data_IF_490257139891
#
_entry.id   IF_490257139891
#
_cell.length_a   1.000
_cell.length_b   1.000
_cell.length_c   1.000
_cell.angle_alpha   90.00
_cell.angle_beta   90.00
_cell.angle_gamma   90.00
#
_symmetry.space_group_name_H-M   'P 1'
#
loop_
_entity.id
_entity.type
_entity.pdbx_description
1 polymer ?
#
# COMPACT_ATOMS: atom_id res chain seq x y z
N UNK A 1 34.53 32.90 -37.15
CA UNK A 1 36.06 32.81 -37.00
C UNK A 1 36.33 31.47 -36.94
N UNK A 2 36.18 30.82 -37.96
CA UNK A 2 36.17 29.26 -37.88
C UNK A 2 37.46 28.40 -38.91
N UNK A 3 38.03 29.50 -39.99
CA UNK A 3 38.99 28.94 -41.01
C UNK A 3 40.02 29.67 -40.73
N UNK A 4 40.52 30.02 -39.47
CA UNK A 4 42.36 30.29 -39.56
C UNK A 4 42.70 29.09 -38.32
N UNK A 5 41.98 28.00 -37.88
CA UNK A 5 42.90 26.96 -37.49
C UNK A 5 43.12 25.76 -38.28
N UNK A 6 42.86 25.62 -39.52
CA UNK A 6 43.05 24.44 -40.27
C UNK A 6 44.11 24.64 -41.37
N UNK A 7 45.05 26.27 -41.02
CA UNK A 7 45.88 26.39 -41.72
C UNK A 7 47.42 26.18 -41.09
N UNK A 8 47.47 26.30 -39.70
CA UNK A 8 48.35 25.60 -38.88
C UNK A 8 49.01 24.37 -38.74
N UNK A 9 48.48 23.23 -39.43
CA UNK A 9 48.48 21.90 -39.48
C UNK A 9 49.57 21.58 -40.59
N UNK A 10 49.86 22.02 -41.51
CA UNK A 10 50.10 22.05 -42.47
C UNK A 10 51.75 22.35 -42.53
N UNK A 11 52.53 22.00 -41.53
CA UNK A 11 54.24 22.71 -41.44
C UNK A 11 54.66 21.48 -40.35
N UNK A 12 54.46 20.63 -39.82
CA UNK A 12 54.91 19.34 -39.20
C UNK A 12 55.33 18.65 -39.86
N UNK A 13 56.63 17.82 -40.15
CA UNK A 13 57.47 16.79 -40.79
C UNK A 13 57.53 17.00 -39.55
N UNK A 14 57.90 14.73 -39.07
CA UNK A 14 58.67 14.63 -38.57
C UNK A 14 58.21 13.80 -37.24
N UNK A 15 58.11 12.59 -37.02
CA UNK A 15 57.93 11.66 -35.71
C UNK A 15 57.41 12.04 -34.54
N UNK A 16 57.04 13.27 -34.42
CA UNK A 16 56.60 14.11 -32.75
C UNK A 16 54.91 14.22 -33.40
N UNK A 17 54.14 13.77 -34.58
CA UNK A 17 52.84 13.79 -34.92
C UNK A 17 52.65 12.53 -34.42
N UNK A 18 53.09 11.68 -34.83
CA UNK A 18 52.70 9.93 -34.64
C UNK A 18 52.64 9.78 -33.07
N UNK A 19 53.79 10.50 -32.06
CA UNK A 19 53.43 9.96 -31.00
C UNK A 19 52.46 11.26 -29.80
N UNK A 20 52.07 11.99 -30.45
CA UNK A 20 50.66 12.93 -30.10
C UNK A 20 49.36 12.49 -30.39
N UNK A 21 49.49 11.62 -31.80
CA UNK A 21 47.96 11.16 -32.09
C UNK A 21 47.96 9.84 -31.78
N UNK A 22 49.20 9.18 -31.39
CA UNK A 22 49.34 7.59 -29.87
C UNK A 22 48.84 7.86 -28.60
N UNK A 23 49.06 9.07 -28.07
CA UNK A 23 48.51 9.28 -26.94
C UNK A 23 46.96 9.97 -26.33
N UNK A 24 46.32 11.17 -27.41
CA UNK A 24 45.44 11.52 -27.50
C UNK A 24 43.94 9.86 -28.08
N UNK A 25 44.78 9.19 -28.57
CA UNK A 25 43.61 8.25 -29.25
C UNK A 25 43.86 7.49 -27.48
N UNK A 26 44.96 7.15 -27.17
CA UNK A 26 44.90 6.04 -25.60
C UNK A 26 44.02 6.82 -24.51
N UNK A 27 44.01 8.09 -24.35
CA UNK A 27 43.35 8.36 -23.11
C UNK A 27 41.74 8.50 -23.76
N UNK A 28 41.74 9.67 -24.78
CA UNK A 28 40.31 9.64 -25.40
C UNK A 28 39.33 7.85 -25.51
N UNK A 29 40.42 7.10 -26.29
CA UNK A 29 39.94 6.10 -26.14
C UNK A 29 39.72 5.29 -24.64
N UNK A 30 40.98 5.31 -23.63
CA UNK A 30 40.33 4.83 -22.35
C UNK A 30 38.82 5.15 -21.70
N UNK A 31 39.01 6.63 -21.77
CA UNK A 31 37.44 7.32 -21.36
C UNK A 31 36.32 7.25 -22.10
N UNK A 32 36.16 6.63 -23.32
CA UNK A 32 35.34 6.55 -24.21
C UNK A 32 34.93 4.76 -23.76
N UNK A 33 36.04 4.17 -23.35
CA UNK A 33 35.93 2.45 -23.40
C UNK A 33 36.30 2.17 -22.24
N UNK A 34 36.08 2.85 -21.13
CA UNK A 34 35.35 2.89 -19.47
C UNK A 34 34.22 2.92 -19.70
N UNK A 35 33.88 1.80 -20.70
CA UNK A 35 32.14 1.49 -20.31
C UNK A 35 32.21 0.75 -19.22
N UNK A 36 31.60 1.43 -18.18
CA UNK A 36 31.04 0.50 -17.02
C UNK A 36 29.61 -0.59 -17.28
N UNK A 37 29.87 -1.44 -16.99
CA UNK A 37 29.01 -2.54 -17.53
C UNK A 37 27.73 -2.23 -17.36
N UNK A 38 27.04 -2.36 -18.28
CA UNK A 38 25.72 -2.35 -18.38
C UNK A 38 25.18 -3.09 -17.27
N UNK A 39 24.70 -2.37 -16.20
CA UNK A 39 24.16 -3.22 -14.60
C UNK A 39 22.51 -3.29 -15.07
N UNK A 40 22.08 -3.67 -14.63
CA UNK A 40 20.51 -4.24 -14.96
C UNK A 40 20.18 -4.23 -13.38
N UNK A 41 18.92 -3.49 -13.22
CA UNK A 41 18.48 -3.53 -12.39
C UNK A 41 16.60 -3.62 -12.32
N UNK A 42 16.45 -3.75 -10.74
CA UNK A 42 14.91 -4.29 -11.57
C UNK A 42 14.03 -3.46 -9.84
N UNK A 43 12.91 -2.92 -11.11
CA UNK A 43 12.07 -1.85 -10.36
C UNK A 43 10.58 -2.78 -9.79
N UNK A 44 10.89 -2.83 -8.55
CA UNK A 44 9.38 -3.82 -7.61
C UNK A 44 9.00 -2.45 -8.13
N UNK A 45 7.19 -2.52 -8.12
CA UNK A 45 6.19 -2.04 -8.06
C UNK A 45 4.93 -2.28 -7.12
N UNK A 46 4.74 -2.23 -5.87
CA UNK A 46 3.63 -2.78 -5.40
C UNK A 46 2.01 -1.88 -5.89
N UNK A 47 1.41 -2.44 -6.40
CA UNK A 47 0.00 -1.47 -6.72
C UNK A 47 -1.62 -2.25 -5.62
N UNK A 48 -1.59 -1.61 -4.67
CA UNK A 48 -2.49 -1.98 -3.62
C UNK A 48 -3.77 -2.13 -4.44
N UNK A 49 -4.18 -0.76 -5.03
CA UNK A 49 -5.92 -0.57 -5.17
C UNK A 49 -5.95 1.17 -5.86
N UNK A 50 -6.84 1.11 -6.44
CA UNK A 50 -7.40 2.71 -7.25
C UNK A 50 -8.70 2.81 -6.63
N UNK A 51 -8.66 4.43 -6.74
CA UNK A 51 -10.62 4.77 -6.38
C UNK A 51 -10.28 5.74 -7.57
N UNK A 52 -11.99 6.01 -7.71
CA UNK A 52 -12.60 6.88 -8.81
C UNK A 52 -11.55 6.87 -10.07
N UNK A 53 -11.30 5.41 -10.58
CA UNK A 53 -10.66 5.26 -12.37
C UNK A 53 -11.53 6.06 -12.64
N UNK A 54 -11.38 6.47 -13.90
CA UNK A 54 -12.10 6.96 -15.19
C UNK A 54 -13.25 5.81 -15.85
N UNK A 55 -14.36 6.36 -16.28
CA UNK A 55 -14.90 5.03 -16.88
C UNK A 55 -14.48 5.12 -18.33
N UNK A 56 -14.09 3.82 -18.50
CA UNK A 56 -13.78 3.17 -20.21
C UNK A 56 -14.71 2.56 -20.76
N UNK A 57 -15.89 2.04 -20.10
CA UNK A 57 -17.00 1.63 -20.98
C UNK A 57 -18.50 2.13 -21.01
N UNK A 58 -19.49 2.15 -22.09
CA UNK A 58 -20.39 2.20 -22.37
C UNK A 58 -21.54 2.43 -20.73
N UNK A 59 -21.50 1.35 -20.13
CA UNK A 59 -21.92 0.90 -19.01
C UNK A 59 -21.27 1.95 -17.56
N UNK A 60 -20.94 2.97 -17.76
CA UNK A 60 -19.52 3.69 -16.61
C UNK A 60 -19.14 3.23 -16.03
N UNK A 61 -18.82 1.70 -16.24
CA UNK A 61 -17.47 1.02 -15.33
C UNK A 61 -16.18 1.52 -16.10
N UNK A 62 -15.46 0.58 -15.79
CA UNK A 62 -14.13 0.21 -16.39
C UNK A 62 -13.82 -1.70 -16.06
N UNK A 63 -12.85 -2.19 -16.86
CA UNK A 63 -11.96 -3.25 -16.48
C UNK A 63 -10.30 -2.68 -16.49
N UNK A 64 -10.22 -2.19 -15.26
CA UNK A 64 -8.87 -1.74 -14.80
C UNK A 64 -7.90 -2.64 -14.96
N UNK A 65 -6.64 -2.30 -15.66
CA UNK A 65 -5.10 -2.52 -15.34
C UNK A 65 -4.42 -1.71 -15.17
N UNK A 66 -3.48 -1.62 -14.17
CA UNK A 66 -2.18 -0.65 -14.47
C UNK A 66 -0.91 -1.04 -14.91
N UNK A 67 -0.52 -0.21 -16.12
CA UNK A 67 0.32 -0.72 -16.36
C UNK A 67 2.39 0.14 -16.09
N UNK A 68 3.16 -0.10 -15.49
CA UNK A 68 4.49 0.81 -14.88
C UNK A 68 5.37 0.60 -16.17
N UNK A 69 5.73 1.21 -16.89
CA UNK A 69 6.68 1.44 -17.82
C UNK A 69 7.94 2.48 -16.84
N UNK A 70 8.88 1.67 -17.29
CA UNK A 70 10.69 2.41 -16.56
C UNK A 70 11.46 1.62 -17.04
N UNK A 71 12.25 3.24 -17.98
CA UNK A 71 13.42 2.73 -19.15
C UNK A 71 13.16 2.07 -20.63
N UNK A 72 13.38 0.74 -20.44
CA UNK A 72 13.37 0.73 -22.10
C UNK A 72 12.46 -1.27 -21.74
N UNK A 73 11.38 -1.45 -20.53
CA UNK A 73 10.81 -1.92 -19.84
C UNK A 73 9.69 -1.74 -19.47
N UNK A 74 8.39 -2.71 -19.48
CA UNK A 74 7.35 -2.22 -18.89
C UNK A 74 7.08 -3.70 -18.06
N UNK A 75 5.75 -3.53 -17.18
CA UNK A 75 5.30 -4.91 -16.80
C UNK A 75 3.50 -4.03 -16.14
N UNK A 76 2.46 -5.04 -16.06
CA UNK A 76 1.22 -4.87 -16.05
C UNK A 76 0.57 -5.92 -14.76
N UNK A 77 -0.20 -5.30 -13.97
CA UNK A 77 -1.31 -6.08 -12.88
C UNK A 77 -2.15 -7.02 -13.88
N UNK A 78 -2.63 -7.81 -12.90
CA UNK A 78 -4.21 -8.09 -13.86
C UNK A 78 -5.08 -7.25 -13.85
N UNK A 79 -5.90 -7.19 -14.82
CA UNK A 79 -7.35 -7.40 -14.85
C UNK A 79 -8.52 -7.06 -13.94
N UNK A 80 -9.45 -6.14 -13.35
CA UNK A 80 -10.37 -6.47 -12.44
C UNK A 80 -11.20 -5.58 -12.99
N UNK A 81 -12.54 -6.58 -12.95
CA UNK A 81 -13.43 -6.67 -13.84
C UNK A 81 -14.35 -5.08 -13.41
N UNK A 82 -15.46 -4.92 -13.89
CA UNK A 82 -16.62 -4.18 -14.15
C UNK A 82 -16.35 -3.27 -12.50
N UNK A 83 -15.20 -2.47 -12.91
CA UNK A 83 -15.04 -1.55 -11.55
C UNK A 83 -14.17 -0.20 -11.81
N UNK A 84 -14.46 0.79 -10.70
CA UNK A 84 -14.06 2.06 -10.71
C UNK A 84 -13.03 1.68 -9.47
N UNK A 85 -13.22 1.00 -8.67
CA UNK A 85 -12.50 1.01 -7.35
C UNK A 85 -11.60 -0.61 -6.81
N UNK A 86 -10.78 -0.45 -8.11
CA UNK A 86 -9.93 -1.96 -8.55
C UNK A 86 -9.36 -2.06 -6.96
N UNK A 87 -9.40 -3.12 -6.34
CA UNK A 87 -8.01 -3.81 -5.49
C UNK A 87 -7.41 -4.54 -6.50
N UNK A 88 -5.83 -4.26 -6.29
CA UNK A 88 -5.15 -4.97 -7.40
C UNK A 88 -4.06 -6.09 -6.11
N UNK A 89 -4.03 -5.14 -5.17
CA UNK A 89 -2.95 -6.31 -4.23
C UNK A 89 -2.19 -6.81 -5.14
N UNK A 90 -1.57 -6.42 -6.09
CA UNK A 90 -0.26 -7.01 -6.94
C UNK A 90 1.40 -6.39 -6.57
N UNK A 91 2.14 -7.21 -7.24
CA UNK A 91 3.32 -6.57 -6.84
C UNK A 91 4.14 -6.74 -8.67
N UNK A 92 4.95 -6.31 -9.45
CA UNK A 92 5.07 -5.75 -10.52
C UNK A 92 6.53 -5.54 -10.67
N UNK A 93 7.49 -6.59 -11.39
CA UNK A 93 8.85 -6.09 -11.92
C UNK A 93 9.24 -5.46 -13.33
N UNK A 94 9.80 -4.18 -13.43
CA UNK A 94 10.28 -3.92 -14.63
C UNK A 94 11.83 -4.37 -14.59
N UNK A 95 12.40 -5.04 -15.32
CA UNK A 95 13.78 -5.07 -15.74
C UNK A 95 14.37 -3.97 -16.59
N UNK A 96 15.58 -3.17 -16.00
CA UNK A 96 15.74 -2.26 -17.21
C UNK A 96 17.64 -2.23 -16.63
N UNK A 97 18.05 -1.94 -18.33
CA UNK A 97 19.87 -1.54 -18.01
C UNK A 97 20.08 -0.08 -18.46
N UNK A 98 21.05 0.30 -17.29
CA UNK A 98 21.73 1.72 -17.09
C UNK A 98 23.12 1.82 -17.04
N UNK A 99 23.68 2.99 -17.40
CA UNK A 99 24.82 3.10 -17.39
C UNK A 99 24.91 4.30 -15.88
N UNK A 100 23.64 4.90 -15.49
CA UNK A 100 24.03 5.69 -14.31
C UNK A 100 22.94 6.58 -14.17
N UNK A 101 21.66 6.81 -14.99
CA UNK A 101 20.88 7.51 -14.69
C UNK A 101 19.63 6.54 -15.00
N UNK A 102 18.82 6.78 -14.25
CA UNK A 102 17.31 6.45 -14.60
C UNK A 102 16.02 7.30 -14.81
N UNK A 103 15.40 7.48 -16.29
CA UNK A 103 14.42 8.14 -16.14
C UNK A 103 13.18 7.84 -14.92
N UNK A 104 12.33 8.76 -15.06
CA UNK A 104 10.87 9.01 -14.23
C UNK A 104 10.27 7.36 -14.68
N UNK A 105 9.95 6.91 -13.45
CA UNK A 105 8.89 5.85 -13.69
C UNK A 105 7.04 6.06 -14.51
N UNK A 106 6.45 5.63 -15.69
CA UNK A 106 5.33 6.10 -16.20
C UNK A 106 4.48 4.87 -15.80
N UNK A 107 3.56 5.17 -14.75
CA UNK A 107 2.21 4.82 -14.82
C UNK A 107 1.32 5.21 -15.31
N UNK A 108 0.16 4.11 -15.76
CA UNK A 108 -0.40 4.27 -16.61
C UNK A 108 -1.97 3.51 -16.21
N UNK A 109 -3.06 3.91 -16.25
CA UNK A 109 -4.28 3.14 -16.14
C UNK A 109 -4.69 2.91 -17.58
N UNK A 110 -5.03 1.58 -17.39
CA UNK A 110 -5.65 1.19 -19.11
C UNK A 110 -7.07 0.49 -18.59
N UNK A 111 -8.04 0.51 -19.19
CA UNK A 111 -9.30 -0.30 -19.75
C UNK A 111 -9.25 -1.48 -20.17
N UNK A 112 -9.75 -2.74 -20.17
CA UNK A 112 -9.13 -3.87 -20.57
C UNK A 112 -11.02 -3.98 -21.37
N UNK A 113 -10.74 -3.97 -22.76
CA UNK A 113 -11.76 -4.02 -23.69
C UNK A 113 -12.08 -5.66 -24.77
N UNK A 114 -12.65 -6.42 -24.02
CA UNK A 114 -12.78 -7.74 -24.66
C UNK A 114 -12.88 -7.61 -26.36
N UNK A 115 -13.54 -6.73 -26.56
CA UNK A 115 -13.12 -6.38 -28.14
C UNK A 115 -13.30 -5.44 -28.86
N UNK A 116 -11.55 -5.49 -29.25
CA UNK A 116 -11.12 -3.97 -30.04
C UNK A 116 -9.72 -4.02 -29.27
N UNK A 117 -8.97 -2.82 -28.97
CA UNK A 117 -8.00 -2.55 -27.97
C UNK A 117 -8.36 -2.09 -26.99
N UNK A 118 -7.59 -2.37 -26.49
CA UNK A 118 -7.87 -1.69 -24.18
C UNK A 118 -7.83 -0.10 -24.72
N UNK A 119 -8.32 0.36 -24.15
CA UNK A 119 -8.63 1.99 -23.85
C UNK A 119 -7.98 2.37 -22.52
N UNK A 120 -6.99 3.62 -23.65
CA UNK A 120 -6.19 4.15 -22.36
C UNK A 120 -7.31 5.20 -21.54
N UNK A 121 -6.90 5.21 -19.93
CA UNK A 121 -7.82 6.11 -19.03
C UNK A 121 -6.98 7.37 -18.85
N UNK A 122 -5.78 6.98 -17.84
CA UNK A 122 -4.96 8.10 -17.74
C UNK A 122 -3.50 7.58 -17.07
N UNK A 123 -2.53 8.70 -17.13
CA UNK A 123 -1.00 8.26 -16.63
C UNK A 123 -0.88 9.07 -15.59
N UNK A 124 0.06 8.66 -15.01
CA UNK A 124 0.89 9.83 -14.60
C UNK A 124 2.70 9.37 -13.99
N UNK A 125 3.41 10.32 -13.77
CA UNK A 125 5.15 10.20 -13.66
C UNK A 125 5.55 10.33 -12.40
N UNK A 126 5.94 9.30 -12.04
CA UNK A 126 6.88 9.68 -10.67
C UNK A 126 8.31 9.80 -10.97
N UNK A 127 8.56 10.92 -10.23
CA UNK A 127 10.08 11.35 -10.30
C UNK A 127 11.29 10.27 -9.66
N UNK A 128 11.93 9.59 -10.81
CA UNK A 128 12.99 9.07 -9.76
C UNK A 128 13.81 9.10 -8.78
N UNK A 129 13.83 9.91 -8.69
CA UNK A 129 14.22 10.50 -7.41
C UNK A 129 13.18 10.23 -5.96
N UNK A 130 12.22 10.42 -6.03
CA UNK A 130 11.03 9.40 -5.17
C UNK A 130 11.20 8.12 -4.78
N UNK A 131 11.42 7.44 -5.79
CA UNK A 131 11.73 5.82 -6.27
C UNK A 131 13.19 5.41 -5.34
N UNK A 132 13.88 6.57 -5.53
CA UNK A 132 15.34 6.36 -5.28
C UNK A 132 16.03 6.92 -3.52
N UNK A 133 15.03 7.90 -3.25
CA UNK A 133 15.47 8.61 -2.15
C UNK A 133 14.70 7.80 -0.61
N UNK A 134 14.21 7.08 -0.77
CA UNK A 134 14.14 5.99 0.46
C UNK A 134 14.90 4.49 0.39
N UNK A 135 15.74 4.56 -0.74
CA UNK A 135 16.87 3.62 -0.87
C UNK A 135 18.17 3.73 -0.27
N UNK A 136 18.40 4.79 -0.15
CA UNK A 136 20.09 5.08 0.08
C UNK A 136 20.12 5.36 2.05
N UNK A 137 20.61 4.33 2.88
CA UNK A 137 22.19 4.41 3.14
C UNK A 137 22.32 2.93 3.10
N UNK A 138 22.68 2.16 2.07
CA UNK A 138 23.49 0.55 2.38
C UNK A 138 24.40 1.02 3.14
N UNK A 139 24.91 1.07 3.83
CA UNK A 139 25.81 0.66 4.42
C UNK A 139 26.44 -0.61 4.07
N UNK A 140 27.94 -0.55 3.36
CA UNK A 140 28.37 -1.25 2.39
C UNK A 140 29.01 -2.36 3.62
N UNK A 141 29.04 -2.23 5.17
CA UNK A 141 29.18 -3.22 6.11
C UNK A 141 28.42 -4.31 6.49
N UNK A 142 26.86 -3.59 6.59
CA UNK A 142 25.53 -4.15 7.16
C UNK A 142 25.20 -5.36 6.28
N UNK A 143 25.19 -6.53 7.18
CA UNK A 143 24.48 -7.83 5.92
C UNK A 143 22.71 -7.79 6.14
N UNK A 144 22.36 -6.72 6.62
CA UNK A 144 20.98 -6.09 6.24
C UNK A 144 21.03 -5.27 5.57
N UNK A 145 20.50 -5.23 4.28
CA UNK A 145 19.99 -4.41 3.41
C UNK A 145 19.23 -3.63 4.00
N UNK A 146 19.73 -1.71 3.75
CA UNK A 146 18.84 -0.78 3.85
C UNK A 146 17.41 -0.96 3.78
N UNK A 147 16.79 -1.12 4.91
CA UNK A 147 15.46 -0.90 5.18
C UNK A 147 14.92 0.48 4.73
N UNK A 148 14.59 0.99 3.32
CA UNK A 148 13.63 1.75 2.69
C UNK A 148 12.50 1.21 3.12
N UNK A 149 12.03 2.17 4.55
CA UNK A 149 10.31 2.70 4.38
C UNK A 149 9.60 2.81 3.10
N UNK A 150 9.25 1.84 2.21
CA UNK A 150 9.00 1.78 1.50
C UNK A 150 7.45 1.72 1.48
N UNK A 151 6.72 2.71 2.46
CA UNK A 151 5.42 2.69 2.56
C UNK A 151 4.66 3.00 1.21
N UNK A 152 3.53 2.37 1.00
CA UNK A 152 2.52 2.67 0.28
C UNK A 152 2.21 4.59 0.58
N UNK A 153 2.03 5.01 -0.99
CA UNK A 153 1.60 6.15 -0.82
C UNK A 153 0.26 5.99 -1.87
N UNK A 154 -0.64 6.91 -1.93
CA UNK A 154 -1.46 7.61 -2.48
C UNK A 154 -1.16 9.00 -3.63
N UNK A 155 -0.94 8.57 -4.67
CA UNK A 155 -0.54 9.26 -6.22
C UNK A 155 -2.25 9.62 -6.59
N UNK A 156 -2.34 10.73 -6.59
CA UNK A 156 -3.39 11.65 -7.18
C UNK A 156 -3.02 12.63 -7.95
N UNK A 157 -2.46 12.94 -8.97
CA UNK A 157 -2.08 13.52 -10.16
C UNK A 157 -1.86 12.66 -11.37
N UNK A 158 -3.34 12.38 -11.84
CA UNK A 158 -3.20 11.65 -12.99
C UNK A 158 -3.74 12.50 -14.02
N UNK A 159 -3.51 12.14 -15.58
CA UNK A 159 -3.41 13.26 -16.85
C UNK A 159 -3.96 12.27 -17.26
N UNK A 160 -5.51 12.60 -18.48
CA UNK A 160 -5.51 12.08 -19.50
C UNK A 160 -4.39 12.04 -20.95
N UNK A 161 -5.40 11.72 -21.61
CA UNK A 161 -4.05 11.42 -23.57
C UNK A 161 -3.67 13.13 -23.65
N UNK A 162 -5.00 14.25 -23.33
CA UNK A 162 -4.11 15.55 -23.88
C UNK A 162 -3.89 16.35 -22.69
N UNK A 163 -3.49 15.70 -21.08
CA UNK A 163 -2.97 16.38 -19.70
C UNK A 163 -3.17 17.28 -19.28
N UNK A 164 -5.08 16.91 -19.34
CA UNK A 164 -6.26 17.19 -18.70
C UNK A 164 -5.92 16.24 -17.28
N UNK A 165 -5.90 17.04 -16.04
CA UNK A 165 -5.74 16.21 -14.92
C UNK A 165 -7.34 15.35 -14.46
N UNK A 166 -7.25 14.48 -14.39
CA UNK A 166 -8.80 13.43 -14.21
C UNK A 166 -8.28 13.74 -12.14
N UNK A 167 -9.79 14.58 -12.17
CA UNK A 167 -10.50 14.64 -10.72
C UNK A 167 -10.55 13.11 -9.77
N UNK A 168 -9.82 13.43 -8.62
CA UNK A 168 -10.56 12.29 -7.89
C UNK A 168 -9.66 11.10 -7.80
N UNK A 169 -9.03 10.88 -8.82
CA UNK A 169 -8.58 9.19 -9.91
C UNK A 169 -7.34 9.50 -8.32
N UNK A 170 -7.08 8.20 -8.02
CA UNK A 170 -5.88 8.12 -7.08
C UNK A 170 -5.30 6.19 -7.31
N UNK A 171 -3.98 6.37 -7.47
CA UNK A 171 -3.68 4.86 -7.02
C UNK A 171 -3.14 4.78 -5.63
N UNK A 172 -2.90 3.87 -5.15
CA UNK A 172 -1.96 3.45 -4.00
C UNK A 172 -1.02 2.72 -4.54
N UNK A 173 0.31 2.77 -3.81
CA UNK A 173 1.21 2.17 -4.54
C UNK A 173 2.74 2.47 -4.05
N UNK A 174 3.71 1.57 -3.87
CA UNK A 174 5.37 1.66 -3.26
C UNK A 174 6.35 1.25 -4.85
N UNK A 175 7.36 1.38 -4.40
CA UNK A 175 8.09 0.98 -5.35
C UNK A 175 9.27 0.99 -4.80
N UNK A 176 10.45 -0.64 -5.12
CA UNK A 176 11.56 -0.49 -4.63
C UNK A 176 12.21 -1.02 -5.61
N UNK A 177 13.75 -0.55 -5.79
CA UNK A 177 14.50 -0.46 -6.40
C UNK A 177 15.94 -1.87 -6.15
N UNK A 178 16.03 -2.62 -6.88
CA UNK A 178 17.03 -4.09 -6.69
C UNK A 178 18.25 -3.60 -7.70
N UNK A 179 19.52 -3.61 -7.27
CA UNK A 179 20.37 -3.72 -8.02
C UNK A 179 20.66 -5.58 -8.77
N UNK A 180 21.69 -5.08 -9.85
CA UNK A 180 22.26 -6.06 -10.22
C UNK A 180 22.75 -7.39 -9.41
N UNK A 181 22.44 -8.73 -9.55
CA UNK A 181 22.79 -9.63 -8.75
C UNK A 181 21.44 -10.03 -8.29
N UNK A 182 20.77 -9.48 -7.96
CA UNK A 182 19.29 -9.43 -6.85
C UNK A 182 18.25 -11.02 -8.10
N UNK A 183 19.04 -11.48 -9.36
CA UNK A 183 18.13 -11.84 -10.11
C UNK A 183 17.72 -13.64 -9.66
N UNK A 184 18.88 -14.35 -9.35
CA UNK A 184 18.69 -15.53 -8.00
C UNK A 184 17.56 -15.71 -6.83
N UNK A 185 17.61 -14.34 -6.30
CA UNK A 185 16.74 -13.99 -5.16
C UNK A 185 15.71 -14.00 -5.67
N UNK A 186 15.42 -13.46 -7.30
CA UNK A 186 14.26 -12.83 -7.72
C UNK A 186 13.35 -13.91 -8.29
N UNK A 187 14.49 -15.06 -8.95
CA UNK A 187 13.43 -16.72 -9.20
C UNK A 187 13.62 -17.14 -8.36
N UNK A 188 13.67 -17.54 -6.66
CA UNK A 188 13.54 -17.89 -5.38
C UNK A 188 12.33 -17.38 -5.31
N UNK A 189 12.05 -15.90 -5.12
CA UNK A 189 10.67 -15.30 -4.82
C UNK A 189 9.22 -15.70 -5.36
N UNK A 190 9.93 -15.56 -7.07
CA UNK A 190 9.34 -16.01 -8.22
C UNK A 190 8.27 -17.79 -7.94
N UNK A 191 9.11 -18.50 -7.17
CA UNK A 191 8.81 -19.84 -7.00
C UNK A 191 7.57 -20.08 -5.70
N UNK A 192 7.68 -19.38 -5.29
CA UNK A 192 7.23 -19.59 -4.07
C UNK A 192 5.76 -18.29 -4.17
N UNK A 193 5.33 -17.78 -5.18
CA UNK A 193 4.40 -16.38 -5.51
C UNK A 193 3.34 -16.97 -6.27
N UNK A 194 3.69 -17.84 -7.32
CA UNK A 194 2.95 -17.89 -8.91
C UNK A 194 1.85 -19.10 -8.40
N UNK A 195 1.09 -18.35 -9.14
CA UNK A 195 -0.32 -19.31 -9.54
C UNK A 195 -0.15 -19.66 -11.12
N UNK A 196 -0.04 -21.18 -11.41
CA UNK A 196 0.50 -21.51 -12.69
C UNK A 196 -0.53 -21.47 -13.64
N UNK A 197 -0.26 -20.54 -14.61
CA UNK A 197 -0.35 -20.25 -15.83
C UNK A 197 -0.28 -19.01 -16.55
N UNK A 198 0.62 -18.51 -17.46
CA UNK A 198 1.31 -17.69 -18.30
C UNK A 198 -0.35 -17.65 -19.24
N UNK A 199 -0.76 -16.09 -19.63
CA UNK A 199 -1.96 -15.89 -20.60
C UNK A 199 -1.20 -15.64 -21.98
N UNK A 200 -0.65 -16.58 -22.76
CA UNK A 200 -0.37 -16.38 -24.07
C UNK A 200 -0.41 -14.77 -25.17
N UNK A 201 -0.03 -13.82 -25.27
CA UNK A 201 -0.02 -12.98 -26.43
C UNK A 201 0.59 -13.19 -27.20
N UNK A 202 0.58 -13.64 -28.54
CA UNK A 202 1.75 -13.83 -29.19
C UNK A 202 2.15 -12.35 -30.15
N UNK A 203 3.40 -11.93 -30.49
CA UNK A 203 4.14 -11.49 -31.02
C UNK A 203 5.49 -10.75 -30.59
N UNK A 204 6.52 -11.76 -31.79
CA UNK A 204 7.71 -11.53 -31.54
C UNK A 204 8.59 -10.11 -31.75
N UNK A 205 8.35 -9.30 -30.48
CA UNK A 205 9.53 -8.60 -29.82
C UNK A 205 9.94 -9.44 -28.25
N UNK A 206 11.14 -8.80 -28.02
CA UNK A 206 11.80 -9.76 -26.74
C UNK A 206 10.58 -8.54 -25.96
N UNK A 207 9.52 -9.46 -25.51
CA UNK A 207 8.38 -8.57 -24.28
C UNK A 207 9.14 -9.32 -23.07
N UNK A 208 9.58 -8.19 -22.25
CA UNK A 208 10.01 -8.87 -21.00
C UNK A 208 8.74 -9.55 -20.54
N UNK A 209 9.13 -11.29 -20.12
CA UNK A 209 7.81 -11.77 -19.62
C UNK A 209 7.69 -11.35 -17.84
N UNK A 210 6.27 -10.47 -17.89
CA UNK A 210 5.64 -10.20 -16.65
C UNK A 210 5.44 -11.05 -15.60
N UNK A 211 5.82 -11.22 -14.53
CA UNK A 211 5.45 -12.26 -13.69
C UNK A 211 4.76 -11.43 -12.60
N UNK A 212 3.51 -12.39 -12.18
CA UNK A 212 2.52 -11.76 -11.11
C UNK A 212 3.57 -12.26 -9.76
N UNK A 213 3.50 -11.03 -8.94
CA UNK A 213 3.51 -11.15 -7.35
C UNK A 213 2.64 -11.12 -6.55
N UNK A 214 2.42 -11.90 -5.60
CA UNK A 214 1.00 -12.05 -4.51
C UNK A 214 1.67 -11.05 -3.85
N UNK A 215 0.13 -9.74 -3.57
CA UNK A 215 0.47 -9.26 -2.47
C UNK A 215 -0.17 -9.48 -1.49
N UNK A 216 -1.30 -10.48 -1.98
CA UNK A 216 -1.83 -11.76 -0.62
C UNK A 216 -1.18 -11.67 0.25
N UNK A 217 0.15 -11.48 0.53
CA UNK A 217 0.90 -12.48 1.70
C UNK A 217 0.83 -11.15 2.91
N UNK A 218 0.82 -10.16 3.11
CA UNK A 218 1.23 -9.07 4.01
C UNK A 218 0.24 -7.93 4.57
N UNK A 219 -1.00 -8.46 4.19
CA UNK A 219 -2.33 -7.05 4.39
C UNK A 219 -3.29 -8.06 5.52
N UNK A 220 -2.97 -7.71 6.43
CA UNK A 220 -4.08 -8.38 7.78
C UNK A 220 -5.61 -8.41 7.69
N UNK A 221 -6.07 -9.05 7.43
CA UNK A 221 -7.92 -9.31 6.89
C UNK A 221 -8.61 -9.30 8.72
N UNK A 222 -9.65 -8.67 8.24
CA UNK A 222 -10.52 -8.84 9.77
C UNK A 222 -11.53 -8.69 9.13
N UNK A 223 -12.42 -9.79 9.72
CA UNK A 223 -13.85 -9.68 9.52
C UNK A 223 -15.16 -8.41 10.14
N UNK A 224 -15.87 -7.52 9.25
CA UNK A 224 -16.43 -6.67 9.36
C UNK A 224 -17.72 -6.82 9.15
N UNK A 225 -18.75 -6.25 9.88
CA UNK A 225 -20.11 -6.28 9.84
C UNK A 225 -20.55 -4.68 9.26
N UNK A 226 -20.64 -4.63 8.32
CA UNK A 226 -21.46 -3.38 7.68
C UNK A 226 -22.90 -3.12 7.89
N UNK A 227 -23.14 -2.22 8.95
CA UNK A 227 -24.89 -1.91 8.59
C UNK A 227 -25.09 -0.77 7.74
N UNK A 228 -26.03 -1.36 6.62
CA UNK A 228 -26.72 -0.10 5.55
C UNK A 228 -27.89 -0.07 5.78
N UNK A 229 -28.51 1.11 5.67
CA UNK A 229 -29.75 1.79 5.68
C UNK A 229 -30.04 2.28 4.94
N UNK A 230 -31.45 1.21 3.69
CA UNK A 230 -31.19 2.23 2.40
C UNK A 230 -32.46 2.37 2.63
N UNK A 231 -32.78 3.99 2.74
CA UNK A 231 -33.96 4.81 2.70
C UNK A 231 -34.85 4.88 1.01
N UNK A 232 -33.93 5.58 0.01
CA UNK A 232 -34.74 5.80 -1.21
C UNK A 232 -33.84 6.68 -2.22
N UNK A 233 -34.34 6.55 -3.09
CA UNK A 233 -33.69 7.06 -4.31
C UNK A 233 -34.12 8.28 -4.60
N UNK A 234 -33.90 9.51 -5.53
CA UNK A 234 -34.44 10.83 -5.47
C UNK A 234 -33.61 11.05 -6.76
N UNK A 235 -34.72 11.88 -7.79
CA UNK A 235 -34.12 12.88 -8.40
C UNK A 235 -32.81 12.12 -9.46
N UNK A 236 -33.65 10.53 -9.62
CA UNK A 236 -32.64 9.99 -10.97
C UNK A 236 -33.35 10.73 -12.07
N UNK A 237 -32.18 10.60 -13.48
CA UNK A 237 -31.95 10.82 -14.58
C UNK A 237 -32.76 9.60 -15.28
N UNK A 238 -33.32 10.33 -16.22
CA UNK A 238 -34.01 8.94 -17.32
C UNK A 238 -32.55 8.37 -17.90
N UNK A 239 -32.53 6.97 -17.75
CA UNK A 239 -31.58 6.03 -18.66
C UNK A 239 -32.17 5.40 -19.79
N UNK A 240 -31.47 5.93 -21.30
CA UNK A 240 -31.59 5.26 -22.65
C UNK A 240 -33.35 6.16 -22.81
N UNK A 241 -33.38 7.41 -22.96
CA UNK A 241 -34.74 8.26 -22.57
C UNK A 241 -35.71 7.77 -22.03
N UNK A 242 -36.04 7.04 -20.92
CA UNK A 242 -36.69 6.25 -19.95
C UNK A 242 -36.49 6.49 -18.62
N UNK A 243 -37.66 6.76 -18.01
CA UNK A 243 -38.15 6.91 -16.47
C UNK A 243 -37.86 5.91 -15.88
N UNK A 244 -36.73 5.43 -14.83
CA UNK A 244 -36.52 4.44 -13.82
C UNK A 244 -37.81 4.32 -13.29
N UNK A 245 -38.20 3.17 -13.37
CA UNK A 245 -39.25 2.14 -12.78
C UNK A 245 -39.13 1.50 -11.20
N UNK A 246 -37.84 0.64 -11.81
CA UNK A 246 -37.32 -0.64 -11.02
C UNK A 246 -36.33 -0.75 -10.37
N UNK A 247 -36.15 0.38 -9.64
CA UNK A 247 -34.81 0.43 -8.95
C UNK A 247 -34.42 -0.69 -7.99
N UNK A 248 -33.29 -0.86 -8.38
CA UNK A 248 -31.94 -2.43 -7.19
C UNK A 248 -30.87 -1.24 -7.05
N UNK A 249 -30.71 -1.18 -5.48
CA UNK A 249 -29.30 -0.75 -4.85
C UNK A 249 -28.48 -1.80 -4.62
N UNK A 250 -27.48 -2.04 -5.01
CA UNK A 250 -26.19 -2.92 -4.57
C UNK A 250 -24.82 -2.45 -4.50
N UNK A 251 -24.28 -2.84 -3.17
CA UNK A 251 -23.43 -2.65 -2.52
C UNK A 251 -22.10 -3.82 -3.03
N UNK A 252 -20.81 -3.24 -3.46
CA UNK A 252 -19.51 -3.89 -4.05
C UNK A 252 -18.32 -3.24 -2.92
N UNK A 253 -17.42 -3.95 -2.52
CA UNK A 253 -16.47 -4.04 -1.72
C UNK A 253 -15.60 -5.40 -2.03
N UNK A 254 -14.25 -4.93 -2.67
CA UNK A 254 -13.27 -6.14 -3.19
C UNK A 254 -14.01 -7.21 -3.36
N UNK A 255 -14.70 -7.22 -4.47
CA UNK A 255 -15.48 -8.45 -5.23
C UNK A 255 -16.48 -9.16 -4.15
N UNK A 256 -17.18 -8.96 -3.60
CA UNK A 256 -17.79 -9.03 -2.67
C UNK A 256 -19.58 -8.36 -2.99
N UNK A 257 -20.20 -8.58 -2.58
CA UNK A 257 -21.49 -8.08 -2.88
C UNK A 257 -23.01 -8.05 -2.12
N UNK A 258 -23.85 -7.47 -1.94
CA UNK A 258 -24.60 -7.02 -1.45
C UNK A 258 -25.79 -6.35 -1.69
N UNK A 259 -26.85 -6.74 -2.27
CA UNK A 259 -28.06 -5.80 -2.41
C UNK A 259 -29.32 -5.85 -2.16
N UNK A 260 -30.15 -4.79 -2.04
CA UNK A 260 -31.70 -4.16 -1.34
C UNK A 260 -32.41 -5.60 -2.28
N UNK A 261 -33.61 -5.36 -2.17
CA UNK A 261 -34.89 -5.89 -2.94
C UNK A 261 -35.33 -4.91 -3.76
N UNK A 262 -35.84 -5.78 -4.91
CA UNK A 262 -36.69 -4.48 -6.08
C UNK A 262 -37.47 -3.92 -5.12
N UNK A 263 -37.61 -2.39 -5.70
CA UNK A 263 -38.56 -1.70 -5.78
C UNK A 263 -39.42 -1.36 -6.66
N UNK A 264 -40.53 -1.04 -6.72
CA UNK A 264 -41.35 0.07 -7.85
C UNK A 264 -41.35 1.12 -7.74
N UNK A 265 -41.20 2.26 -8.77
CA UNK A 265 -41.71 3.61 -8.30
C UNK A 265 -40.56 4.34 -9.36
N UNK A 266 -40.70 5.82 -9.42
CA UNK A 266 -39.91 6.73 -10.35
C UNK A 266 -39.23 7.51 -8.50
N UNK A 267 -39.71 7.30 -7.60
CA UNK A 267 -39.69 8.03 -6.28
C UNK A 267 -39.42 6.81 -5.33
N UNK A 268 -37.86 5.49 -5.19
CA UNK A 268 -38.06 4.49 -4.79
C UNK A 268 -37.63 4.68 -3.58
N UNK A 269 -38.75 4.24 -2.49
CA UNK A 269 -38.32 3.69 -1.27
C UNK A 269 -37.90 2.65 -0.67
N UNK A 270 -37.11 2.28 -0.17
CA UNK A 270 -36.27 0.96 0.13
C UNK A 270 -36.76 0.23 1.68
N UNK A 271 -36.93 1.54 2.33
CA UNK A 271 -36.87 1.22 3.82
C UNK A 271 -36.35 -0.01 4.93
N UNK A 272 -35.38 -0.51 4.22
CA UNK A 272 -34.86 -1.75 4.54
C UNK A 272 -32.96 -1.10 5.20
N UNK A 273 -32.74 -2.10 5.90
CA UNK A 273 -32.21 -2.19 6.85
C UNK A 273 -30.69 -3.40 6.26
N UNK A 274 -29.81 -3.44 5.80
CA UNK A 274 -29.22 -4.77 5.57
C UNK A 274 -27.78 -4.70 6.81
N UNK A 275 -27.74 -5.89 7.03
CA UNK A 275 -26.41 -6.39 7.61
C UNK A 275 -25.66 -7.48 6.62
N UNK A 276 -24.71 -6.52 6.33
CA UNK A 276 -23.66 -7.77 5.47
C UNK A 276 -21.87 -8.00 6.27
N UNK A 277 -21.53 -8.85 6.17
CA UNK A 277 -20.25 -9.71 7.13
C UNK A 277 -19.21 -9.68 6.04
N UNK A 278 -18.55 -8.60 5.66
CA UNK A 278 -17.14 -8.77 4.85
C UNK A 278 -15.93 -8.96 5.21
N UNK A 279 -14.81 -9.82 4.45
CA UNK A 279 -13.29 -9.67 5.30
C UNK A 279 -12.53 -8.25 4.46
N UNK A 280 -12.13 -7.57 5.27
CA UNK A 280 -11.75 -6.49 4.78
C UNK A 280 -10.23 -5.92 5.49
N UNK A 281 -9.45 -5.31 4.77
CA UNK A 281 -8.02 -5.63 5.30
C UNK A 281 -7.99 -4.35 6.52
N UNK A 282 -7.31 -5.04 7.54
CA UNK A 282 -7.45 -4.36 8.77
C UNK A 282 -6.80 -2.86 8.72
N UNK A 283 -6.28 -2.63 8.30
CA UNK A 283 -5.15 -1.38 7.80
C UNK A 283 -5.88 -0.31 7.21
N UNK A 284 -6.21 0.91 7.59
CA UNK A 284 -7.07 2.25 6.89
C UNK A 284 -6.74 2.52 5.87
N UNK A 285 -5.35 2.33 5.68
CA UNK A 285 -4.86 3.08 4.34
C UNK A 285 -5.66 2.31 2.81
N UNK A 286 -5.29 0.46 3.04
CA UNK A 286 -5.32 -0.42 2.28
C UNK A 286 -7.18 -0.41 1.96
N UNK A 287 -8.00 -0.16 2.80
CA UNK A 287 -9.78 -0.77 2.79
C UNK A 287 -10.49 0.09 1.59
N UNK A 288 -10.61 -0.92 0.98
CA UNK A 288 -11.64 -0.55 -0.44
C UNK A 288 -12.78 0.92 -0.26
N UNK A 289 -12.94 1.14 -1.33
CA UNK A 289 -14.18 1.74 -1.39
C UNK A 289 -15.64 0.74 -1.40
N UNK A 290 -16.38 1.64 -0.63
CA UNK A 290 -17.80 1.00 -0.82
C UNK A 290 -18.10 1.49 -2.41
N UNK A 291 -18.58 1.06 -3.30
CA UNK A 291 -18.92 0.75 -4.84
C UNK A 291 -20.05 0.29 -4.20
N UNK A 292 -21.57 1.81 -4.40
CA UNK A 292 -22.93 1.91 -4.33
C UNK A 292 -23.16 1.69 -5.82
N UNK A 293 -23.94 0.70 -6.32
CA UNK A 293 -24.72 0.70 -7.98
C UNK A 293 -26.13 0.62 -7.96
N UNK A 294 -26.48 1.33 -8.92
CA UNK A 294 -28.02 1.56 -8.73
C UNK A 294 -28.27 0.76 -10.04
N UNK A 295 -29.07 -0.39 -10.14
CA UNK A 295 -30.01 -1.05 -11.19
C UNK A 295 -31.05 -0.85 -11.49
N UNK A 296 -31.54 -0.75 -13.00
CA UNK A 296 -32.76 -0.83 -13.13
C UNK A 296 -33.13 -2.30 -13.94
N UNK A 297 -34.37 -2.72 -13.46
CA UNK A 297 -34.70 -4.21 -13.52
C UNK A 297 -36.14 -4.21 -14.55
N UNK A 298 -35.90 -4.24 -15.69
CA UNK A 298 -36.94 -4.50 -16.75
C UNK A 298 -36.98 -5.90 -17.10
N UNK A 299 -37.81 -6.16 -18.38
CA UNK A 299 -37.41 -7.10 -18.71
C UNK A 299 -35.83 -7.45 -19.38
N UNK A 300 -35.28 -8.42 -18.74
CA UNK A 300 -33.69 -8.68 -19.78
C UNK A 300 -32.55 -8.24 -19.03
N UNK A 301 -31.73 -8.05 -18.78
CA UNK A 301 -30.95 -8.05 -17.95
C UNK A 301 -30.66 -6.72 -17.00
N UNK A 302 -29.87 -7.01 -16.13
CA UNK A 302 -29.89 -5.78 -15.17
C UNK A 302 -29.22 -4.41 -15.97
N UNK A 303 -29.55 -3.01 -15.86
CA UNK A 303 -28.73 -2.26 -16.37
C UNK A 303 -28.12 -1.31 -15.60
N UNK A 304 -27.26 -0.82 -15.27
CA UNK A 304 -26.39 0.15 -14.79
C UNK A 304 -26.83 1.19 -14.49
N UNK A 305 -27.39 2.18 -14.16
CA UNK A 305 -28.50 3.21 -14.40
C UNK A 305 -27.57 4.65 -13.37
N UNK A 306 -26.54 4.35 -12.43
CA UNK A 306 -25.59 5.04 -11.58
C UNK A 306 -24.74 4.33 -10.57
N UNK A 307 -23.85 5.12 -10.88
CA UNK A 307 -22.59 4.58 -9.74
C UNK A 307 -22.21 5.90 -8.75
N UNK A 308 -21.82 5.28 -7.75
CA UNK A 308 -20.93 6.05 -6.62
C UNK A 308 -20.03 5.32 -5.68
N UNK A 309 -18.96 6.08 -5.07
CA UNK A 309 -18.38 5.26 -4.46
C UNK A 309 -18.40 5.66 -2.93
N UNK A 310 -18.26 5.28 -1.87
CA UNK A 310 -17.75 5.57 -0.61
C UNK A 310 -16.81 5.15 0.45
N UNK A 311 -16.17 6.37 0.86
CA UNK A 311 -14.88 6.19 1.34
C UNK A 311 -15.03 5.34 2.48
N UNK A 312 -15.34 4.01 3.31
CA UNK A 312 -14.54 3.12 4.02
C UNK A 312 -13.90 3.35 4.76
N UNK A 313 -12.71 4.30 4.68
CA UNK A 313 -11.39 4.75 5.60
C UNK A 313 -11.86 5.57 6.60
N UNK A 314 -12.73 6.67 6.22
CA UNK A 314 -13.16 7.29 7.07
C UNK A 314 -14.16 6.65 8.41
N UNK A 315 -15.04 6.46 8.01
CA UNK A 315 -15.74 5.16 8.94
C UNK A 315 -14.83 4.23 9.90
N UNK A 316 -13.56 3.72 9.60
CA UNK A 316 -12.57 3.10 10.52
C UNK A 316 -11.97 4.32 11.51
N UNK A 317 -12.21 5.51 11.06
CA UNK A 317 -11.92 6.72 12.52
C UNK A 317 -12.45 6.30 13.57
N UNK A 318 -13.84 6.20 13.82
CA UNK A 318 -14.74 6.09 14.75
C UNK A 318 -13.71 4.64 15.31
N UNK A 319 -14.14 3.49 14.57
CA UNK A 319 -13.95 2.08 15.86
C UNK A 319 -12.05 2.25 15.81
N UNK A 320 -11.20 2.99 15.04
CA UNK A 320 -9.92 3.09 15.83
C UNK A 320 -9.80 3.73 16.97
N UNK A 321 -10.73 5.04 17.07
CA UNK A 321 -10.70 5.57 17.95
C UNK A 321 -10.93 5.21 19.34
N UNK A 322 -12.70 4.59 18.75
CA UNK A 322 -13.42 3.63 19.96
C UNK A 322 -12.38 2.22 20.41
N UNK A 323 -11.64 1.88 19.85
CA UNK A 323 -10.54 0.59 19.80
C UNK A 323 -9.56 1.10 20.54
N UNK A 324 -8.80 2.33 20.54
CA UNK A 324 -7.55 2.94 21.23
C UNK A 324 -8.61 3.46 22.42
N UNK A 325 -9.76 4.11 23.02
CA UNK A 325 -10.24 4.74 24.23
C UNK A 325 -10.66 3.29 25.10
N UNK A 326 -10.80 2.19 24.12
CA UNK A 326 -11.38 0.40 24.87
C UNK A 326 -9.94 0.17 25.44
N UNK A 327 -8.64 0.42 24.37
CA UNK A 327 -7.58 -0.04 25.16
C UNK A 327 -6.70 0.82 26.70
N UNK A 328 -6.87 2.11 26.06
CA UNK A 328 -6.45 2.92 26.80
C UNK A 328 -7.05 2.79 28.36
N UNK A 329 -8.51 2.27 28.45
CA UNK A 329 -8.97 2.38 29.16
C UNK A 329 -8.84 0.52 30.12
N UNK A 330 -9.01 -0.14 29.35
CA UNK A 330 -8.17 -1.42 30.26
C UNK A 330 -6.80 -1.47 30.44
N UNK A 331 -5.81 -0.30 30.01
CA UNK A 331 -4.46 -0.37 30.30
C UNK A 331 -4.66 0.96 31.86
N UNK A 332 -5.63 1.36 32.25
CA UNK A 332 -6.24 2.17 33.14
C UNK A 332 -6.66 1.42 34.15
N UNK A 333 -7.50 0.37 33.79
CA UNK A 333 -7.87 -0.25 34.91
C UNK A 333 -7.02 -1.34 35.69
N UNK A 334 -5.65 -1.89 34.35
CA UNK A 334 -5.29 -2.58 34.77
C UNK A 334 -4.07 -1.27 36.18
N UNK A 335 -3.29 -0.36 35.33
CA UNK A 335 -2.83 -0.04 36.56
C UNK A 335 -3.34 1.15 37.65
N UNK A 336 -4.59 0.77 37.76
CA UNK A 336 -5.35 1.17 38.95
C UNK A 336 -5.53 -0.15 39.60
N UNK A 337 -5.66 -1.11 39.82
CA UNK A 337 -5.96 -2.38 40.16
C UNK A 337 -4.58 -2.71 40.63
N UNK A 338 -2.98 -2.73 39.71
CA UNK A 338 -1.82 -3.20 40.32
C UNK A 338 -1.95 -1.65 41.37
N UNK A 339 -1.89 -0.60 41.26
CA UNK A 339 -1.58 0.54 42.17
C UNK A 339 -2.28 0.29 43.44
N UNK A 340 -3.83 -0.39 43.42
CA UNK A 340 -4.49 -1.04 44.96
C UNK A 340 -3.90 -2.11 45.56
N UNK A 341 -3.41 -3.16 44.66
CA UNK A 341 -2.81 -4.39 45.08
C UNK A 341 -1.48 -3.64 46.08
N UNK A 342 -0.79 -3.21 45.12
CA UNK A 342 0.44 -2.84 45.62
C UNK A 342 0.58 -1.69 46.86
N UNK A 343 -0.87 -0.62 47.21
CA UNK A 343 -1.49 -0.08 48.32
C UNK A 343 -1.73 -0.86 49.38
N UNK A 344 -2.62 -2.17 49.16
CA UNK A 344 -2.88 -3.32 50.56
C UNK A 344 -1.88 -4.16 50.51
N UNK A 345 -0.86 -4.37 49.84
CA UNK A 345 0.07 -5.52 49.98
C UNK A 345 1.33 -4.77 51.21
N UNK A 346 1.67 -2.96 50.83
CA UNK A 346 2.10 -2.09 51.91
C UNK A 346 1.58 -1.99 53.28
N UNK A 347 0.13 -1.72 53.32
CA UNK A 347 -0.76 -2.02 54.53
C UNK A 347 -0.23 -3.40 55.01
N UNK A 348 -0.52 -4.40 54.59
CA UNK A 348 -0.07 -5.96 55.70
C UNK A 348 0.99 -5.97 55.71
N UNK A 349 2.09 -5.37 55.31
CA UNK A 349 3.28 -5.35 56.13
C UNK A 349 3.67 -4.57 56.55
N UNK A 350 2.95 -3.65 56.92
CA UNK A 350 2.97 -2.42 58.18
C UNK A 350 2.22 -3.25 59.08
N UNK A 351 1.21 -3.84 59.13
CA UNK A 351 0.17 -4.31 60.22
C UNK A 351 1.28 -5.48 60.20
N UNK A 352 1.87 -6.22 59.83
CA UNK A 352 2.58 -7.38 59.82
C UNK A 352 3.88 -6.75 61.18
N UNK A 353 4.65 -5.42 60.52
CA UNK A 353 5.52 -5.45 61.72
C UNK A 353 5.28 -4.53 62.85
N UNK A 354 4.27 -3.76 62.64
CA UNK A 354 3.46 -3.15 64.02
C UNK A 354 2.94 -4.26 64.97
N UNK A 355 2.70 -5.74 64.72
CA UNK A 355 2.28 -6.99 65.13
C UNK A 355 3.43 -7.13 65.92
N UNK A 356 4.91 -7.70 64.76
CA UNK A 356 6.41 -7.56 65.24
C UNK A 356 6.61 -6.77 66.94
N UNK A 357 6.81 -5.50 66.38
CA UNK A 357 7.04 -4.89 67.24
C UNK A 357 6.67 -4.46 68.41
N UNK A 358 5.15 -4.76 68.32
CA UNK A 358 4.35 -5.11 69.81
C UNK A 358 4.90 -6.67 70.36
N UNK A 359 5.18 -7.40 69.73
CA UNK A 359 5.77 -8.82 70.44
C UNK A 359 6.94 -8.70 70.88
N UNK A 360 7.65 -8.24 70.29
CA UNK A 360 9.11 -7.83 71.07
C UNK A 360 9.29 -6.36 72.24
N UNK A 361 8.21 -5.58 72.01
CA UNK A 361 8.36 -5.04 73.44
C UNK A 361 7.34 -5.67 74.62
N UNK A 362 6.09 -6.49 74.32
CA UNK A 362 6.24 -7.30 75.16
C UNK A 362 6.76 -8.01 75.38
N UNK A 363 7.85 -8.88 75.13
CA UNK A 363 8.69 -9.87 75.19
C UNK A 363 10.11 -8.89 76.54
N UNK A 364 10.40 -8.29 75.91
CA UNK A 364 10.98 -7.30 76.55
C UNK A 364 10.80 -6.35 78.07
N UNK A 365 9.39 -6.39 78.10
CA UNK A 365 8.45 -5.86 79.09
C UNK A 365 8.49 -7.13 80.38
N UNK A 366 8.33 -8.37 79.57
CA UNK A 366 8.17 -9.67 80.92
C UNK A 366 9.54 -9.81 81.00
N UNK A 367 10.87 -9.80 80.39
CA UNK A 367 12.28 -10.05 80.83
C UNK A 367 12.58 -8.69 81.90
N UNK A 368 12.43 -7.67 81.56
CA UNK A 368 12.05 -6.66 82.56
C UNK A 368 11.69 -6.55 84.26
N UNK A 369 10.16 -7.60 83.90
CA UNK A 369 9.54 -8.22 85.14
C UNK A 369 10.42 -8.99 86.06
N UNK A 370 10.86 -10.36 84.85
CA UNK A 370 11.70 -11.51 85.14
C UNK A 370 12.73 -10.59 86.02
N UNK A 371 13.96 -9.67 85.58
CA UNK A 371 14.83 -9.07 86.48
C UNK A 371 14.41 -8.37 87.50
N UNK A 372 13.78 -7.55 87.45
CA UNK A 372 12.80 -7.38 89.11
C UNK A 372 12.75 -8.17 89.68
N UNK A 373 11.61 -8.88 88.98
CA UNK A 373 11.06 -10.14 90.69
C UNK A 373 12.97 -10.80 91.14
N UNK A 374 13.84 -10.69 89.98
CA UNK A 374 15.10 -11.71 90.90
C UNK A 374 16.12 -10.47 91.84
N UNK A 375 15.82 -9.21 91.33
CA UNK A 375 16.16 -8.26 92.17
C UNK A 375 15.94 -8.13 93.80
N UNK A 376 14.23 -8.18 93.28
CA UNK A 376 13.57 -8.28 94.99
C UNK A 376 13.46 -9.56 95.21
N UNK A 377 14.04 -10.76 94.71
CA UNK A 377 13.92 -11.85 95.56
C UNK A 377 15.54 -12.78 96.42
N UNK A 378 16.45 -11.68 96.85
CA UNK A 378 17.54 -11.68 97.79
C UNK A 378 16.58 -12.25 99.22
N UNK A 379 16.94 -12.94 99.74
CA UNK A 379 16.42 -12.99 101.30
C UNK A 379 17.42 -12.27 101.99
N UNK A 380 17.61 -11.37 103.07
CA UNK A 380 18.05 -11.48 104.79
C UNK A 380 18.62 -12.59 105.27
#
# INVERSE_FOLDING_TARGET
>A
GTDTAAAAVSSLQGAAATKMMGLVSRVALKSIMSAAPLERYYLESFIYRAAHVPPGDSNGLSDPFVRVSWANGSAHTGIQLETLSPVFNEAIYVAAESKQRFPDVVVELWDWDLVGSNTFLCKTVIPFSEVVNKCATADKNSRNPPRADNEPKWYDHWTDSTGTRIEGCKVLMSFKLFPAGFEATLKELQKITMPARPVSAGGSKKVYKAYPIPASALLAQAQYRIHLSVLGLRNMRRFRLREIQHPTVEFFVDGNHCATKKVSGINANFDTELEWFVTLPESPEYMPELEVRVYEHRMGPKQLVGAAQVDLSGANVNFAKKLQALKANDDQVATRTSNLLDYLRHQEERAAMATEQRAEDDMRRMELEEEKQHKTGSPA
#
